data_IF_557895904028
#
_entry.id   IF_557895904028
#
_cell.length_a   1.000
_cell.length_b   1.000
_cell.length_c   1.000
_cell.angle_alpha   90.00
_cell.angle_beta   90.00
_cell.angle_gamma   90.00
#
_symmetry.space_group_name_H-M   'P 1'
#
loop_
_entity.id
_entity.type
_entity.pdbx_description
1 polymer ?
#
# COMPACT_ATOMS: atom_id res chain seq x y z
N UNK A 1 15.42 22.57 -12.77
CA UNK A 1 14.77 22.05 -11.33
C UNK A 1 14.25 20.48 -11.82
N UNK A 2 14.26 19.57 -11.16
CA UNK A 2 13.41 18.62 -11.31
C UNK A 2 12.36 18.79 -11.42
N UNK A 3 11.33 17.58 -11.73
CA UNK A 3 9.93 17.51 -11.95
C UNK A 3 9.48 16.05 -10.94
N UNK A 4 10.31 15.12 -10.65
CA UNK A 4 10.00 14.05 -10.05
C UNK A 4 10.40 13.71 -8.85
N UNK A 5 10.41 13.02 -8.39
CA UNK A 5 10.70 12.36 -7.25
C UNK A 5 10.53 10.81 -6.86
N UNK A 6 11.69 10.25 -6.79
CA UNK A 6 11.66 8.70 -7.00
C UNK A 6 11.89 8.02 -5.19
N UNK A 7 11.18 7.32 -5.26
CA UNK A 7 11.43 6.52 -3.42
C UNK A 7 11.89 4.99 -3.83
N UNK A 8 12.79 4.67 -3.51
CA UNK A 8 13.12 3.34 -3.34
C UNK A 8 13.57 2.94 -2.10
N UNK A 9 13.00 1.54 -1.31
CA UNK A 9 12.74 1.07 0.01
C UNK A 9 12.84 -0.48 -0.17
N UNK A 10 14.04 -0.73 0.82
CA UNK A 10 14.05 -2.14 0.92
C UNK A 10 13.76 -2.23 2.54
N UNK A 11 12.46 -3.06 2.58
CA UNK A 11 12.07 -3.55 4.47
C UNK A 11 11.87 -4.45 4.21
N UNK A 12 12.84 -5.42 5.18
CA UNK A 12 12.89 -6.73 5.64
C UNK A 12 11.27 -6.52 6.47
N UNK A 13 10.66 -7.94 6.87
CA UNK A 13 9.30 -8.11 7.17
C UNK A 13 9.56 -9.30 8.38
N UNK A 14 9.52 -9.79 9.51
CA UNK A 14 9.75 -11.20 10.05
C UNK A 14 8.84 -11.96 9.68
N UNK A 15 8.25 -13.41 9.90
CA UNK A 15 7.46 -14.02 9.27
C UNK A 15 5.73 -13.47 9.71
N UNK A 16 5.11 -13.62 8.37
CA UNK A 16 4.24 -12.63 8.59
C UNK A 16 3.05 -12.75 6.89
N UNK A 17 2.05 -12.97 7.14
CA UNK A 17 0.89 -13.40 5.66
C UNK A 17 0.49 -11.71 5.83
N UNK A 18 1.50 -10.71 5.19
CA UNK A 18 0.64 -9.17 5.37
C UNK A 18 -0.22 -9.18 4.46
N UNK A 19 -0.45 -9.71 3.22
CA UNK A 19 -1.03 -9.78 2.35
C UNK A 19 -1.45 -10.74 1.67
N UNK A 20 -2.87 -11.06 1.60
CA UNK A 20 -3.68 -12.65 1.30
C UNK A 20 -4.46 -12.61 0.14
N UNK A 21 -4.60 -13.78 -0.56
CA UNK A 21 -5.84 -13.85 -1.96
C UNK A 21 -7.16 -14.34 -1.27
N UNK A 22 -7.57 -14.65 -2.02
CA UNK A 22 -9.39 -14.66 -1.30
C UNK A 22 -9.21 -16.21 -0.35
N UNK A 23 -8.51 -17.01 -0.96
CA UNK A 23 -8.53 -17.96 -0.17
C UNK A 23 -7.67 -18.11 1.06
N UNK A 24 -7.22 -17.21 1.45
CA UNK A 24 -5.99 -16.82 2.78
C UNK A 24 -4.97 -16.80 2.87
N UNK A 25 -4.10 -17.54 1.59
CA UNK A 25 -2.64 -17.86 1.31
C UNK A 25 -1.90 -16.22 1.25
N UNK A 26 -0.80 -15.92 1.41
CA UNK A 26 -0.05 -14.71 1.49
C UNK A 26 0.20 -14.58 -0.37
N UNK A 27 -0.21 -13.57 -0.89
CA UNK A 27 -0.51 -13.31 -2.32
C UNK A 27 1.57 -13.21 -2.99
N UNK A 28 1.61 -13.79 -3.59
CA UNK A 28 2.74 -14.47 -4.69
C UNK A 28 2.90 -13.67 -6.10
N UNK A 29 4.06 -13.65 -6.58
CA UNK A 29 4.27 -13.19 -7.87
C UNK A 29 5.54 -14.18 -8.81
N UNK A 30 6.05 -14.61 -9.69
CA UNK A 30 6.92 -14.54 -10.52
C UNK A 30 8.10 -13.18 -10.46
N UNK A 31 9.02 -13.97 -9.94
CA UNK A 31 10.24 -12.70 -10.67
C UNK A 31 11.71 -13.32 -10.68
N UNK A 32 12.18 -13.45 -11.72
CA UNK A 32 13.66 -14.48 -12.13
C UNK A 32 13.28 -15.47 -12.18
N UNK A 33 11.91 -15.97 -11.91
CA UNK A 33 11.96 -17.90 -11.89
C UNK A 33 11.39 -18.23 -10.84
N UNK A 34 11.57 -17.62 -9.87
CA UNK A 34 10.99 -17.82 -8.75
C UNK A 34 9.77 -17.13 -8.31
N UNK A 35 9.43 -17.85 -7.15
CA UNK A 35 7.73 -17.15 -6.72
C UNK A 35 8.13 -16.78 -4.73
N UNK A 36 8.25 -14.99 -5.29
CA UNK A 36 8.01 -14.65 -3.81
C UNK A 36 7.08 -13.98 -3.20
N UNK A 37 6.66 -13.35 -2.13
CA UNK A 37 6.04 -13.01 -1.59
C UNK A 37 6.01 -11.44 -1.93
N UNK A 38 4.78 -11.35 -2.49
CA UNK A 38 4.07 -9.93 -2.73
C UNK A 38 3.00 -8.72 -2.25
N UNK A 39 3.48 -7.60 -1.76
CA UNK A 39 2.45 -6.87 -0.83
C UNK A 39 1.98 -6.11 -2.03
N UNK A 40 0.48 -6.11 -2.05
CA UNK A 40 -0.55 -5.01 -3.72
C UNK A 40 0.14 -3.75 -3.12
N UNK A 41 -0.24 -3.12 -4.35
CA UNK A 41 0.33 -1.69 -4.12
C UNK A 41 -0.94 -1.16 -3.70
N UNK A 42 -2.36 -1.73 -3.85
CA UNK A 42 -3.45 -1.33 -3.03
C UNK A 42 -3.70 -1.29 -1.79
N UNK A 43 -3.37 -2.58 -1.00
CA UNK A 43 -2.78 -2.56 -0.11
C UNK A 43 -2.22 -1.97 0.85
N UNK A 44 -0.94 -1.73 0.21
CA UNK A 44 0.21 -0.44 0.44
C UNK A 44 -0.51 0.86 0.86
N UNK A 45 -0.48 1.21 -0.67
CA UNK A 45 -1.62 2.55 -0.41
C UNK A 45 -3.32 2.85 0.74
N UNK A 46 -4.14 1.67 0.43
CA UNK A 46 -4.83 2.23 1.60
C UNK A 46 -4.42 1.75 3.62
N UNK A 47 -2.90 0.93 3.45
CA UNK A 47 -2.16 1.19 4.96
C UNK A 47 -1.84 3.18 4.85
N UNK A 48 -1.24 3.65 4.11
CA UNK A 48 -0.87 4.93 4.31
C UNK A 48 -2.34 5.98 4.26
N UNK A 49 -3.04 5.46 3.76
CA UNK A 49 -4.63 6.59 3.40
C UNK A 49 -5.10 5.93 4.67
N UNK A 50 -5.53 5.38 5.36
CA UNK A 50 -5.91 5.08 6.49
C UNK A 50 -5.24 5.19 8.11
N UNK A 51 -3.75 5.62 7.91
CA UNK A 51 -3.08 5.31 9.15
C UNK A 51 -3.33 6.57 9.66
N UNK A 52 -3.21 7.07 10.83
CA UNK A 52 -3.14 8.10 11.30
C UNK A 52 -2.03 9.37 11.44
N UNK A 53 -0.89 9.17 11.49
CA UNK A 53 -0.03 9.80 10.85
C UNK A 53 -0.09 10.65 9.37
N UNK A 54 -0.88 9.70 8.32
CA UNK A 54 -0.93 10.23 7.17
C UNK A 54 -2.10 11.06 7.30
N UNK A 55 -3.14 10.58 8.12
CA UNK A 55 -4.27 11.60 7.93
C UNK A 55 -3.95 13.00 8.62
N UNK A 56 -3.29 12.76 10.00
CA UNK A 56 -2.93 14.13 10.75
C UNK A 56 -1.96 14.98 9.42
N UNK A 57 -1.49 14.53 8.64
CA UNK A 57 -0.18 15.63 8.00
C UNK A 57 -1.57 15.95 6.99
N UNK A 58 -1.98 15.23 6.26
CA UNK A 58 -3.05 15.60 5.27
C UNK A 58 -4.12 16.40 5.97
N UNK A 59 -4.77 16.25 6.58
CA UNK A 59 -5.89 17.63 7.17
C UNK A 59 -5.30 18.64 7.55
N UNK A 60 -3.97 19.39 7.75
CA UNK A 60 -3.72 20.46 7.69
C UNK A 60 -3.63 21.10 6.26
N UNK A 61 -3.84 20.25 5.12
CA UNK A 61 -3.84 21.10 4.01
C UNK A 61 -4.68 20.78 2.69
N UNK A 62 -5.90 21.44 2.50
CA UNK A 62 -6.79 21.92 1.75
C UNK A 62 -7.52 20.29 1.30
N UNK A 63 -8.56 20.45 1.57
CA UNK A 63 -10.01 19.25 1.67
C UNK A 63 -10.05 18.81 0.19
N UNK A 64 -9.85 18.45 -1.10
CA UNK A 64 -9.99 17.99 -1.61
C UNK A 64 -9.07 16.61 -2.05
N UNK A 65 -7.83 16.88 -2.46
CA UNK A 65 -7.25 15.69 -2.61
C UNK A 65 -7.07 14.42 -1.44
N UNK A 66 -7.38 14.62 -0.19
CA UNK A 66 -7.57 13.61 1.00
C UNK A 66 -9.36 13.23 0.60
N UNK A 67 -9.82 13.59 0.07
CA UNK A 67 -11.29 12.77 -0.03
C UNK A 67 -11.09 11.93 -1.53
N UNK A 68 -10.39 12.39 -2.77
CA UNK A 68 -10.65 11.81 -3.78
C UNK A 68 -9.49 10.43 -3.33
N UNK A 69 -8.21 10.53 -2.65
CA UNK A 69 -7.55 9.68 -2.56
C UNK A 69 -8.42 8.59 -1.69
N UNK A 70 -8.89 8.79 -0.68
CA UNK A 70 -10.19 7.64 0.19
C UNK A 70 -11.02 7.18 -0.09
N UNK A 71 -11.54 7.81 -1.57
CA UNK A 71 -13.04 7.26 -1.94
C UNK A 71 -12.53 6.24 -3.37
N UNK A 72 -11.15 5.37 -3.16
CA UNK A 72 -10.72 4.76 -4.59
C UNK A 72 -10.69 3.16 -3.95
N UNK A 73 -10.96 3.42 -2.88
CA UNK A 73 -10.48 1.68 -1.82
C UNK A 73 -11.58 0.94 -2.01
N UNK A 74 -12.71 1.13 -2.80
CA UNK A 74 -13.60 -0.47 -2.83
C UNK A 74 -12.74 -1.25 -4.06
N UNK A 75 -12.26 -2.42 -3.83
CA UNK A 75 -11.54 -3.44 -4.07
C UNK A 75 -10.55 -3.83 -3.66
N UNK A 76 -10.76 -5.20 -3.43
CA UNK A 76 -10.02 -6.28 -2.54
C UNK A 76 -9.65 -5.44 -0.90
N UNK A 77 -10.21 -6.10 0.02
CA UNK A 77 -10.11 -5.89 1.41
C UNK A 77 -8.50 -6.78 1.43
N UNK A 78 -7.14 -5.31 1.45
CA UNK A 78 -6.29 -6.01 2.55
C UNK A 78 -6.85 -5.90 4.24
N UNK A 79 -6.96 -6.80 4.72
CA UNK A 79 -7.02 -7.00 6.30
C UNK A 79 -6.09 -5.65 7.17
#
# INVERSE_FOLDING_TARGET
MSRFIQLHLLTAYPPANLNRDDQGSPKTAKMGGYDRLRVSSQCLKRTWRTSDLFQAATLKGTGKLAQVMQNQTEGEKCP
#
